data_IF_238854820201
#
_entry.id   IF_238854820201
#
_cell.length_a   1.000
_cell.length_b   1.000
_cell.length_c   1.000
_cell.angle_alpha   90.00
_cell.angle_beta   90.00
_cell.angle_gamma   90.00
#
_symmetry.space_group_name_H-M   'P 1'
#
loop_
_entity.id
_entity.type
_entity.pdbx_description
1 polymer ?
#
# COMPACT_ATOMS: atom_id res chain seq x y z
N UNK A 1 -25.00 7.84 6.92
CA UNK A 1 -23.67 8.25 6.42
C UNK A 1 -23.99 6.71 5.10
N UNK A 2 -24.51 7.21 3.97
CA UNK A 2 -24.64 6.80 2.81
C UNK A 2 -23.04 6.60 1.61
N UNK A 3 -22.50 7.78 2.30
CA UNK A 3 -21.36 7.89 1.02
C UNK A 3 -19.93 7.11 2.08
N UNK A 4 -18.90 6.39 1.44
CA UNK A 4 -17.36 5.93 2.02
C UNK A 4 -16.95 7.53 1.73
N UNK A 5 -16.38 8.12 2.03
CA UNK A 5 -15.42 9.36 1.73
C UNK A 5 -14.13 8.32 1.36
N UNK A 6 -13.86 8.18 -0.06
CA UNK A 6 -12.42 7.59 -0.17
C UNK A 6 -11.36 8.80 -0.11
N UNK A 7 -10.55 8.27 0.36
CA UNK A 7 -8.90 8.67 0.92
C UNK A 7 -8.28 9.46 -0.50
N UNK A 8 -8.31 10.99 -1.07
CA UNK A 8 -8.03 10.43 -2.47
C UNK A 8 -6.62 10.62 -2.55
N UNK A 9 -5.78 10.89 -1.58
CA UNK A 9 -4.40 10.91 -1.40
C UNK A 9 -3.76 9.55 -1.20
N UNK A 10 -4.61 8.41 -0.64
CA UNK A 10 -4.28 7.29 -0.91
C UNK A 10 -4.77 6.27 -2.04
N UNK A 11 -5.73 6.52 -2.87
CA UNK A 11 -6.24 6.30 -3.81
C UNK A 11 -5.48 6.80 -5.17
N UNK A 12 -4.63 7.96 -5.56
CA UNK A 12 -4.05 8.18 -6.51
C UNK A 12 -2.88 7.46 -6.28
N UNK A 13 -1.85 7.39 -5.07
CA UNK A 13 -0.45 6.47 -4.75
C UNK A 13 -0.80 5.15 -5.08
N UNK A 14 -1.66 4.63 -5.40
CA UNK A 14 -2.40 3.05 -5.19
C UNK A 14 -2.48 2.63 -6.72
N UNK A 15 -3.28 3.65 -7.09
CA UNK A 15 -3.40 3.54 -8.36
C UNK A 15 -1.66 3.96 -9.76
N UNK A 16 -1.38 5.03 -9.18
CA UNK A 16 -0.31 5.05 -9.63
C UNK A 16 0.65 3.94 -9.81
N UNK A 17 0.68 3.25 -8.83
CA UNK A 17 1.58 2.16 -8.02
C UNK A 17 0.72 1.10 -9.10
N UNK A 18 -0.48 0.56 -9.44
CA UNK A 18 -0.85 -0.31 -9.54
C UNK A 18 -0.22 -0.26 -11.64
N UNK A 19 -0.72 0.92 -12.01
CA UNK A 19 -0.41 1.16 -13.26
C UNK A 19 1.03 1.21 -13.63
N UNK A 20 2.03 1.58 -12.79
CA UNK A 20 3.43 1.31 -13.11
C UNK A 20 4.06 -0.32 -12.80
N UNK A 21 3.29 -0.88 -12.13
CA UNK A 21 3.06 -2.07 -12.04
C UNK A 21 3.13 -3.56 -13.43
N UNK A 22 1.92 -2.99 -13.81
CA UNK A 22 1.39 -3.34 -14.97
C UNK A 22 2.27 -3.00 -16.02
N UNK A 23 2.29 -1.61 -16.32
CA UNK A 23 3.88 -1.26 -17.21
C UNK A 23 4.90 -1.73 -17.16
N UNK A 24 5.98 -2.15 -16.00
CA UNK A 24 7.02 -2.59 -15.66
C UNK A 24 7.26 -4.18 -16.17
N UNK A 25 5.75 -4.82 -15.70
CA UNK A 25 5.78 -6.64 -16.00
C UNK A 25 5.49 -6.69 -17.78
N UNK A 26 4.15 -5.68 -18.72
CA UNK A 26 3.98 -5.67 -20.15
C UNK A 26 5.63 -5.80 -20.41
N UNK A 27 6.32 -4.30 -19.99
CA UNK A 27 7.77 -4.23 -20.54
C UNK A 27 8.96 -4.66 -19.87
N UNK A 28 8.56 -5.94 -19.83
CA UNK A 28 9.96 -6.65 -18.74
C UNK A 28 10.99 -6.89 -20.00
N UNK A 29 10.79 -7.41 -21.04
CA UNK A 29 12.10 -7.64 -21.67
C UNK A 29 13.25 -6.77 -22.05
N UNK A 30 11.91 -5.20 -22.44
CA UNK A 30 12.81 -3.96 -22.93
C UNK A 30 13.37 -3.37 -22.05
N UNK A 31 12.89 -3.86 -20.21
CA UNK A 31 13.26 -3.24 -19.21
C UNK A 31 14.45 -3.34 -19.13
N UNK A 32 15.21 -5.10 -18.79
CA UNK A 32 15.73 -5.98 -18.55
C UNK A 32 17.32 -6.02 -19.79
N UNK A 33 16.90 -5.77 -20.55
CA UNK A 33 17.94 -5.21 -22.05
C UNK A 33 18.06 -4.23 -21.99
N UNK A 34 17.76 -3.10 -21.14
CA UNK A 34 18.52 -2.16 -21.00
C UNK A 34 18.82 -1.75 -19.44
N UNK A 35 18.67 -2.74 -19.04
CA UNK A 35 19.54 -2.50 -17.76
C UNK A 35 19.86 -3.67 -17.11
N UNK A 36 19.59 -4.35 -15.81
CA UNK A 36 19.77 -5.72 -15.18
C UNK A 36 18.84 -6.21 -14.72
N UNK A 37 18.93 -7.64 -14.39
CA UNK A 37 17.75 -8.53 -13.75
C UNK A 37 17.36 -7.70 -12.77
N UNK A 38 18.56 -7.80 -11.76
CA UNK A 38 18.67 -6.75 -10.34
C UNK A 38 18.15 -5.59 -9.95
N UNK A 39 18.07 -4.78 -11.00
CA UNK A 39 17.48 -3.45 -10.45
C UNK A 39 15.58 -3.41 -10.92
N UNK A 40 15.57 -4.61 -12.10
CA UNK A 40 13.95 -4.83 -12.19
C UNK A 40 13.23 -5.79 -11.25
N UNK A 41 13.85 -6.66 -10.66
CA UNK A 41 13.61 -7.18 -9.28
C UNK A 41 13.49 -6.23 -7.97
N UNK A 42 14.29 -5.19 -8.00
CA UNK A 42 14.09 -4.02 -6.99
C UNK A 42 13.20 -3.22 -7.22
N UNK A 43 13.00 -2.92 -8.65
CA UNK A 43 11.76 -1.91 -8.71
C UNK A 43 10.74 -2.60 -8.88
N UNK A 44 10.42 -3.47 -8.85
CA UNK A 44 9.03 -4.54 -8.98
C UNK A 44 9.02 -5.02 -7.22
N UNK A 45 9.70 -5.23 -6.50
CA UNK A 45 10.29 -5.31 -4.89
C UNK A 45 9.46 -4.01 -4.25
N UNK A 46 9.53 -2.53 -4.55
CA UNK A 46 9.76 -1.27 -4.44
C UNK A 46 8.06 -0.97 -4.16
N UNK A 47 7.60 -1.27 -5.32
CA UNK A 47 6.25 -1.15 -6.04
C UNK A 47 5.51 -1.96 -4.91
N UNK A 48 5.60 -3.52 -5.45
CA UNK A 48 4.79 -4.18 -4.59
C UNK A 48 4.80 -3.97 -3.21
N UNK A 49 5.45 -3.54 -2.34
CA UNK A 49 5.78 -3.54 -0.96
C UNK A 49 5.09 -2.28 -0.34
N UNK A 50 4.92 -1.25 -1.72
CA UNK A 50 4.50 0.01 -1.56
C UNK A 50 3.04 -0.14 -1.70
N UNK A 51 2.54 -0.48 -2.56
CA UNK A 51 1.29 -1.03 -3.06
C UNK A 51 0.65 -1.99 -1.66
N UNK A 52 1.51 -2.74 -1.27
CA UNK A 52 0.94 -3.27 -0.10
C UNK A 52 0.10 -2.85 1.14
N UNK A 53 1.64 -1.50 1.32
CA UNK A 53 1.47 -0.98 2.28
C UNK A 53 0.17 0.39 2.23
N UNK A 54 0.03 0.97 1.28
CA UNK A 54 -0.59 2.07 1.05
C UNK A 54 -2.03 1.05 0.26
N UNK A 55 -1.88 0.10 0.06
CA UNK A 55 -3.33 -0.97 -0.30
C UNK A 55 -4.06 -1.25 0.97
N UNK A 56 -3.43 -2.26 2.36
CA UNK A 56 -3.60 -2.32 3.25
C UNK A 56 -4.47 -0.83 3.84
N UNK A 57 -3.71 -0.01 4.19
CA UNK A 57 -4.37 1.83 4.69
C UNK A 57 -5.79 1.49 3.70
N UNK A 58 -5.79 2.05 2.57
CA UNK A 58 -6.91 2.01 1.93
C UNK A 58 -8.19 1.25 2.43
N UNK A 59 -7.48 0.37 2.47
CA UNK A 59 -8.58 -0.97 2.20
C UNK A 59 -8.99 -0.65 4.23
N UNK A 60 -8.20 -0.77 5.11
CA UNK A 60 -8.63 -0.43 6.67
C UNK A 60 -9.55 0.73 6.60
N UNK A 61 -9.27 1.73 5.94
CA UNK A 61 -9.91 3.01 5.80
C UNK A 61 -11.73 3.22 5.26
N UNK A 62 -11.48 2.28 4.41
CA UNK A 62 -12.77 1.44 3.40
C UNK A 62 -13.68 0.71 5.11
N UNK A 63 -12.80 -0.28 5.35
CA UNK A 63 -13.47 -1.44 6.37
C UNK A 63 -14.04 -0.61 7.33
N UNK A 64 -13.07 0.36 8.18
CA UNK A 64 -13.72 0.81 9.42
C UNK A 64 -14.58 1.98 9.14
N UNK A 65 -15.19 2.67 8.07
CA UNK A 65 -16.25 3.82 7.46
C UNK A 65 -17.32 2.42 7.23
N UNK A 66 -17.24 1.28 6.79
CA UNK A 66 -18.46 0.54 5.85
C UNK A 66 -18.59 -0.26 7.32
N UNK A 67 -18.08 -0.40 8.88
CA UNK A 67 -18.12 -1.04 9.99
C UNK A 67 -19.34 -0.08 11.03
N UNK A 68 -18.24 1.22 10.71
CA UNK A 68 -18.91 2.63 11.90
C UNK A 68 -20.29 2.46 11.06
N UNK A 69 -20.97 2.95 9.72
CA UNK A 69 -22.11 3.16 8.95
C UNK A 69 -22.97 1.86 9.66
N UNK A 70 -22.52 0.52 10.14
CA UNK A 70 -23.70 0.04 10.31
C UNK A 70 -24.45 -0.05 11.46
N UNK A 71 -24.10 0.97 12.19
CA UNK A 71 -24.54 1.64 13.52
C UNK A 71 -25.62 2.67 13.10
N UNK A 72 -25.81 3.03 12.29
CA UNK A 72 -26.49 4.41 11.23
C UNK A 72 -27.92 3.90 10.72
N UNK A 73 -28.88 3.83 11.59
CA UNK A 73 -29.97 2.70 11.01
C UNK A 73 -30.74 3.16 10.19
N UNK A 74 -30.96 4.92 10.52
CA UNK A 74 -31.73 6.21 9.91
C UNK A 74 -31.15 6.32 8.46
N UNK A 75 -30.27 6.07 8.64
CA UNK A 75 -29.54 6.69 7.00
C UNK A 75 -29.13 8.21 7.32
N UNK A 76 -29.24 8.79 8.54
CA UNK A 76 -29.29 10.47 8.44
C UNK A 76 -27.71 11.06 9.02
N UNK A 77 -26.75 10.54 9.10
CA UNK A 77 -25.33 10.49 9.07
C UNK A 77 -25.00 10.70 10.33
N UNK A 78 -25.96 10.93 11.40
CA UNK A 78 -25.67 10.87 13.23
C UNK A 78 -26.14 9.87 14.13
N UNK A 79 -25.56 9.60 14.70
CA UNK A 79 -25.88 8.85 16.02
C UNK A 79 -26.42 8.87 17.34
N UNK A 80 -27.92 8.68 17.12
CA UNK A 80 -28.97 9.19 18.29
C UNK A 80 -29.51 8.04 18.75
N UNK A 81 -29.65 7.52 20.18
CA UNK A 81 -30.47 7.16 21.05
C UNK A 81 -29.69 5.74 20.63
N UNK A 82 -31.09 4.37 20.42
CA UNK A 82 -30.19 3.19 20.44
C UNK A 82 -28.95 3.19 19.46
N UNK A 83 -29.30 3.65 18.26
CA UNK A 83 -27.71 3.71 17.61
C UNK A 83 -26.52 3.85 18.93
N UNK A 84 -26.18 4.73 19.48
CA UNK A 84 -25.39 4.87 20.49
C UNK A 84 -25.20 3.72 21.13
N UNK A 85 -24.03 2.89 21.16
CA UNK A 85 -23.71 1.47 21.79
C UNK A 85 -22.28 1.27 22.02
N UNK A 86 -21.99 0.48 23.11
CA UNK A 86 -20.18 0.15 22.71
C UNK A 86 -19.59 -0.22 21.79
N UNK A 87 -20.28 -0.98 20.95
CA UNK A 87 -19.72 -1.68 19.53
C UNK A 87 -19.49 -0.78 18.58
N UNK A 88 -20.60 0.61 18.58
CA UNK A 88 -20.65 1.91 17.92
C UNK A 88 -19.35 3.00 18.30
N UNK A 89 -18.85 3.00 19.65
CA UNK A 89 -18.02 3.53 20.05
C UNK A 89 -16.71 2.86 19.81
N UNK A 90 -16.43 1.77 20.29
CA UNK A 90 -15.32 1.14 19.45
C UNK A 90 -15.50 1.01 17.78
N UNK A 91 -16.33 1.04 16.83
CA UNK A 91 -16.10 1.38 15.72
C UNK A 91 -15.87 2.75 15.42
N UNK A 92 -15.92 3.66 16.13
CA UNK A 92 -15.88 5.10 16.01
C UNK A 92 -14.20 5.11 16.18
N UNK A 93 -14.00 5.11 17.25
CA UNK A 93 -12.56 4.91 17.89
C UNK A 93 -11.39 4.26 17.19
N UNK A 94 -11.77 3.18 16.81
CA UNK A 94 -10.91 2.62 15.25
C UNK A 94 -11.00 3.31 13.80
N UNK A 95 -12.05 4.16 13.69
CA UNK A 95 -12.04 5.02 12.29
C UNK A 95 -11.44 6.14 13.20
N UNK A 96 -11.32 6.72 13.92
CA UNK A 96 -10.71 7.82 14.36
C UNK A 96 -9.20 7.82 14.64
N UNK A 97 -8.58 6.62 15.04
CA UNK A 97 -7.36 6.42 15.26
C UNK A 97 -6.43 6.17 13.61
N UNK A 98 -6.74 7.34 13.23
CA UNK A 98 -5.86 7.25 11.46
C UNK A 98 -4.58 7.58 10.94
N UNK A 99 -4.15 8.05 12.40
CA UNK A 99 -2.40 8.78 12.20
C UNK A 99 -1.39 7.61 11.38
N UNK A 100 -1.72 6.36 11.54
CA UNK A 100 -1.02 5.35 10.37
C UNK A 100 -1.35 5.40 8.85
N UNK A 101 -2.56 5.64 9.33
CA UNK A 101 -3.14 5.36 8.05
C UNK A 101 -3.01 6.58 7.30
N UNK A 102 -3.08 7.60 7.67
CA UNK A 102 -3.01 8.85 7.17
C UNK A 102 -1.58 9.28 6.25
N UNK A 103 -0.72 8.67 7.34
CA UNK A 103 0.98 8.94 6.74
C UNK A 103 1.57 7.60 6.28
N UNK A 104 0.75 6.72 5.95
CA UNK A 104 0.63 5.72 4.97
C UNK A 104 1.63 5.52 3.79
N UNK A 105 0.83 6.45 2.96
CA UNK A 105 1.50 6.93 1.52
C UNK A 105 3.30 7.62 1.63
N UNK A 106 3.67 8.28 2.61
CA UNK A 106 4.91 8.60 3.49
C UNK A 106 5.67 7.61 3.88
N UNK A 107 5.31 7.20 4.62
CA UNK A 107 6.05 5.63 5.76
C UNK A 107 6.12 5.02 4.10
N UNK A 108 4.78 4.27 4.03
CA UNK A 108 4.98 3.77 2.86
C UNK A 108 6.06 3.69 2.21
N UNK A 109 6.65 4.81 1.38
CA UNK A 109 7.44 5.10 0.74
C UNK A 109 8.94 4.88 0.86
N UNK A 110 8.90 5.61 2.03
CA UNK A 110 10.50 5.63 2.39
C UNK A 110 10.64 3.95 2.97
N UNK A 111 9.94 3.45 3.69
CA UNK A 111 10.17 1.88 3.76
C UNK A 111 10.16 1.02 2.89
N UNK A 112 9.47 1.18 1.63
CA UNK A 112 9.88 0.38 0.31
C UNK A 112 10.94 0.75 -0.42
N UNK A 113 11.25 1.94 -0.21
CA UNK A 113 12.91 2.58 -0.93
C UNK A 113 13.93 1.47 0.20
N UNK A 114 13.67 2.01 1.45
CA UNK A 114 14.77 1.39 2.18
C UNK A 114 15.31 -0.31 1.43
N UNK A 115 13.98 -0.77 1.69
CA UNK A 115 13.73 -2.65 1.74
C UNK A 115 14.62 -2.50 0.29
N UNK A 116 13.96 -2.28 -0.67
CA UNK A 116 14.15 -2.53 -1.89
C UNK A 116 15.69 -2.36 -2.56
N UNK A 117 15.91 -1.13 -1.44
CA UNK A 117 17.32 -0.38 -2.37
C UNK A 117 18.38 -1.72 -1.22
N UNK A 118 18.72 -2.18 -0.48
CA UNK A 118 19.29 -3.30 0.43
C UNK A 118 19.32 -4.87 -0.50
N UNK A 119 18.16 -5.03 -0.80
CA UNK A 119 17.65 -6.22 -1.90
C UNK A 119 18.39 -5.86 -3.08
N UNK A 120 18.61 -4.89 -3.60
CA UNK A 120 19.16 -4.56 -4.81
C UNK A 120 20.81 -4.88 -4.48
N UNK A 121 21.36 -4.06 -3.31
CA UNK A 121 22.60 -4.41 -2.82
C UNK A 121 23.11 -5.78 -2.88
N UNK A 122 22.15 -6.43 -2.40
CA UNK A 122 22.60 -7.76 -2.13
C UNK A 122 22.28 -8.63 -3.16
N UNK A 123 21.61 -8.79 -4.37
CA UNK A 123 21.41 -9.09 -5.36
C UNK A 123 22.75 -8.73 -6.27
N UNK A 124 23.24 -7.68 -6.21
CA UNK A 124 24.07 -7.05 -6.89
C UNK A 124 25.78 -7.73 -6.22
N UNK A 125 25.70 -7.80 -5.28
CA UNK A 125 27.14 -8.09 -4.53
C UNK A 125 26.73 -9.88 -5.18
N UNK A 126 25.85 -10.73 -4.97
CA UNK A 126 25.48 -12.23 -5.20
C UNK A 126 26.04 -12.05 -6.41
N UNK A 127 25.65 -11.54 -7.49
CA UNK A 127 26.04 -11.65 -8.98
C UNK A 127 27.02 -11.22 -9.24
N UNK A 128 28.08 -10.21 -8.73
CA UNK A 128 29.15 -10.31 -8.70
C UNK A 128 30.08 -10.89 -8.42
N UNK A 129 30.10 -11.75 -6.89
CA UNK A 129 30.39 -13.32 -6.13
C UNK A 129 30.28 -14.39 -6.82
N UNK A 130 29.24 -14.67 -7.63
CA UNK A 130 29.01 -15.45 -8.55
C UNK A 130 29.65 -15.85 -9.95
N UNK A 131 30.17 -14.21 -10.56
CA UNK A 131 31.09 -14.13 -11.72
C UNK A 131 32.36 -14.66 -11.46
N UNK A 132 32.80 -13.58 -10.37
CA UNK A 132 34.38 -13.77 -10.06
C UNK A 132 34.89 -15.29 -9.28
N UNK A 133 33.62 -16.40 -9.02
CA UNK A 133 34.04 -17.63 -8.49
C UNK A 133 33.51 -18.67 -9.95
N UNK A 134 33.36 -18.22 -10.94
CA UNK A 134 33.24 -19.16 -12.08
C UNK A 134 31.81 -19.98 -11.66
N UNK A 135 30.77 -19.95 -11.28
CA UNK A 135 29.94 -20.09 -10.90
C UNK A 135 28.51 -20.21 -12.32
N UNK A 136 28.90 -19.42 -12.96
CA UNK A 136 28.29 -19.42 -14.75
C UNK A 136 29.27 -19.21 -15.69
#
# INVERSE_FOLDING_TARGET
>A
MNEISMPQYLLLPALICVLSLIVIIYKKKKIIAKSNMNLFIAILAFLSLYLCIVGNSLFYNIYYQWNLNKYDLNKDGMFVGNEINENQKIALQKLASDTGRNFSFIIGLIFSFIISFFLYIMLSIRTKLEKRFGKT
#
